data_IF_285260699217
#
_entry.id   IF_285260699217
#
_cell.length_a   1.000
_cell.length_b   1.000
_cell.length_c   1.000
_cell.angle_alpha   90.00
_cell.angle_beta   90.00
_cell.angle_gamma   90.00
#
_symmetry.space_group_name_H-M   'P 1'
#
loop_
_entity.id
_entity.type
_entity.pdbx_description
1 polymer ?
#
# COMPACT_ATOMS: atom_id res chain seq x y z
N UNK A 1 5.25 -9.20 14.47
CA UNK A 1 4.97 -8.15 13.90
C UNK A 1 3.78 -7.99 12.54
N UNK A 2 2.55 -7.48 13.32
CA UNK A 2 1.02 -7.82 12.97
C UNK A 2 0.92 -7.21 11.46
N UNK A 3 0.40 -8.09 10.45
CA UNK A 3 0.08 -7.07 9.36
C UNK A 3 -1.64 -6.55 9.43
N UNK A 4 -2.13 -7.02 10.61
CA UNK A 4 -3.42 -6.05 11.02
C UNK A 4 -3.49 -4.69 11.04
N UNK A 5 -2.86 -3.85 11.03
CA UNK A 5 -1.90 -2.32 10.54
C UNK A 5 -2.67 -2.15 9.12
N UNK A 6 -3.10 -2.91 8.25
CA UNK A 6 -3.64 -3.27 7.15
C UNK A 6 -4.86 -3.65 7.00
N UNK A 7 -5.35 -4.03 7.73
CA UNK A 7 -6.61 -4.72 7.72
C UNK A 7 -7.88 -3.90 7.22
N UNK A 8 -7.57 -2.99 7.69
CA UNK A 8 -8.17 -1.36 7.23
C UNK A 8 -8.63 -0.92 5.55
N UNK A 9 -7.26 -1.88 4.99
CA UNK A 9 -8.31 -1.69 3.53
C UNK A 9 -8.61 -2.99 3.22
N UNK A 10 -9.39 -3.63 3.93
CA UNK A 10 -10.46 -4.36 3.95
C UNK A 10 -11.90 -3.65 4.30
N UNK A 11 -11.77 -3.11 5.46
CA UNK A 11 -12.67 -2.52 6.39
C UNK A 11 -13.52 -1.55 5.05
N UNK A 12 -12.22 -0.27 4.81
CA UNK A 12 -12.60 0.62 3.62
C UNK A 12 -13.15 0.17 2.21
N UNK A 13 -13.57 -1.12 2.06
CA UNK A 13 -13.61 -1.61 0.76
C UNK A 13 -12.83 -1.33 -0.49
N UNK A 14 -11.14 -0.80 -0.42
CA UNK A 14 -10.13 -0.91 -0.88
C UNK A 14 -9.79 -2.06 -1.45
N UNK A 15 -9.75 -3.18 -0.58
CA UNK A 15 -9.50 -4.51 -1.07
C UNK A 15 -10.50 -5.44 -0.68
N UNK A 16 -11.12 -6.29 -1.62
CA UNK A 16 -12.17 -7.07 -1.71
C UNK A 16 -11.77 -8.40 -0.64
N UNK A 17 -12.64 -8.97 -0.18
CA UNK A 17 -12.33 -10.39 0.82
C UNK A 17 -11.94 -11.24 0.24
N UNK A 18 -11.98 -11.45 -0.99
CA UNK A 18 -10.99 -12.55 -1.86
C UNK A 18 -9.39 -11.55 -1.86
N UNK A 19 -8.92 -10.64 -1.53
CA UNK A 19 -7.63 -9.98 -1.79
C UNK A 19 -7.47 -9.31 -2.84
N UNK A 20 -8.44 -9.28 -3.98
CA UNK A 20 -8.23 -7.80 -4.97
C UNK A 20 -8.17 -7.04 -4.71
N UNK A 21 -7.65 -5.92 -5.24
CA UNK A 21 -7.81 -4.49 -5.00
C UNK A 21 -8.30 -4.02 -5.77
N UNK A 22 -9.20 -2.91 -5.58
CA UNK A 22 -10.16 -2.68 -5.92
C UNK A 22 -9.28 -1.76 -6.88
N UNK A 23 -9.54 -1.85 -8.51
CA UNK A 23 -9.06 -0.97 -10.33
C UNK A 23 -10.40 0.62 -9.64
N UNK A 24 -9.41 1.38 -10.63
CA UNK A 24 -9.69 2.66 -10.44
C UNK A 24 -9.66 3.34 -12.10
N UNK A 25 -10.03 4.58 -12.48
CA UNK A 25 -9.91 4.98 -13.84
C UNK A 25 -7.99 5.60 -13.80
N UNK A 26 -7.36 4.72 -14.45
CA UNK A 26 -5.90 4.99 -14.93
C UNK A 26 -6.02 6.80 -15.10
N UNK A 27 -5.28 7.29 -13.81
CA UNK A 27 -4.50 8.73 -13.77
C UNK A 27 -2.80 8.44 -13.89
N UNK A 28 -2.38 9.38 -14.08
CA UNK A 28 -0.86 9.75 -13.91
C UNK A 28 -0.80 10.39 -12.59
N UNK A 29 -0.27 10.34 -11.73
CA UNK A 29 0.89 11.12 -10.60
C UNK A 29 1.92 11.22 -10.86
N UNK A 30 2.27 12.58 -11.10
CA UNK A 30 4.16 12.20 -11.78
C UNK A 30 4.42 11.69 -12.60
N UNK A 31 5.45 10.54 -12.48
CA UNK A 31 5.57 9.40 -13.50
C UNK A 31 5.04 8.00 -12.98
N UNK A 32 3.89 8.18 -12.02
CA UNK A 32 3.14 6.99 -11.48
C UNK A 32 2.19 6.97 -11.81
N UNK A 33 1.86 5.85 -12.49
CA UNK A 33 0.22 5.31 -12.46
C UNK A 33 -0.38 4.85 -11.78
N UNK A 34 -1.54 5.78 -11.66
CA UNK A 34 -2.27 5.16 -10.47
C UNK A 34 -3.82 4.24 -11.14
N UNK A 35 -3.58 3.19 -10.84
CA UNK A 35 -4.49 2.28 -11.87
C UNK A 35 -5.73 1.59 -10.62
N UNK A 36 -5.54 1.72 -9.45
CA UNK A 36 -6.42 1.22 -8.33
C UNK A 36 -6.52 1.87 -7.06
N UNK A 37 -7.46 1.93 -6.06
CA UNK A 37 -7.42 2.42 -5.15
C UNK A 37 -6.06 2.57 -3.84
N UNK A 38 -5.82 1.31 -4.05
CA UNK A 38 -4.60 1.41 -2.91
C UNK A 38 -3.58 2.41 -3.21
N UNK A 39 -3.10 2.64 -4.68
CA UNK A 39 -2.20 3.59 -4.78
C UNK A 39 -2.75 4.79 -4.55
N UNK A 40 -3.91 5.19 -4.73
CA UNK A 40 -4.30 6.27 -4.35
C UNK A 40 -4.36 6.54 -3.18
N UNK A 41 -4.83 5.86 -2.39
CA UNK A 41 -4.52 6.04 -0.53
C UNK A 41 -3.24 5.90 -0.27
N UNK A 42 -2.14 5.38 -1.23
CA UNK A 42 -1.08 5.92 -0.35
C UNK A 42 0.00 7.03 -1.26
N UNK A 43 -0.63 7.90 -2.21
CA UNK A 43 0.26 8.40 -2.98
C UNK A 43 -0.48 9.88 -2.56
N UNK A 44 -2.13 10.09 -2.95
CA UNK A 44 -2.95 11.04 -3.51
C UNK A 44 -3.29 11.79 -2.36
N UNK A 45 -3.13 13.34 -1.84
CA UNK A 45 -3.01 13.52 -0.50
C UNK A 45 -4.80 13.75 -0.54
N UNK A 46 -4.68 14.13 -1.69
CA UNK A 46 -6.80 14.91 -1.96
C UNK A 46 -7.33 13.23 -2.26
N UNK A 47 -7.07 12.25 -2.29
CA UNK A 47 -7.87 11.29 -2.04
C UNK A 47 -8.63 10.70 -0.99
N UNK A 48 -10.56 10.70 -1.36
CA UNK A 48 -10.91 10.26 -0.57
C UNK A 48 -11.04 9.05 0.75
N UNK A 49 -9.85 8.80 0.75
CA UNK A 49 -9.59 7.46 1.70
C UNK A 49 -7.86 8.25 2.29
N UNK A 50 -7.33 9.26 1.63
CA UNK A 50 -6.23 9.32 2.60
C UNK A 50 -6.09 9.42 3.55
N UNK A 51 -7.01 9.62 5.05
CA UNK A 51 -6.97 10.07 6.27
C UNK A 51 -7.73 8.28 6.64
N UNK A 52 -7.22 7.28 5.82
CA UNK A 52 -7.06 5.95 6.41
C UNK A 52 -6.17 5.52 7.31
N UNK A 53 -4.76 6.10 7.30
CA UNK A 53 -4.16 6.24 7.88
C UNK A 53 -3.32 7.87 7.87
N UNK A 54 -3.38 7.72 9.34
CA UNK A 54 -2.60 8.90 9.93
C UNK A 54 -1.73 9.60 9.72
N UNK A 55 -1.40 10.73 9.75
CA UNK A 55 0.61 11.18 9.76
C UNK A 55 1.34 10.55 10.24
N UNK A 56 1.01 9.84 11.69
CA UNK A 56 1.87 8.92 12.48
C UNK A 56 2.03 7.50 11.79
N UNK A 57 0.98 7.34 10.90
CA UNK A 57 0.88 5.78 10.25
C UNK A 57 1.61 5.82 9.41
N UNK A 58 1.54 7.14 8.62
CA UNK A 58 2.96 7.08 7.62
C UNK A 58 4.30 7.20 7.67
N UNK A 59 4.46 7.51 8.97
CA UNK A 59 5.67 8.24 9.55
C UNK A 59 6.31 6.53 9.40
N UNK A 60 5.43 5.37 10.08
CA UNK A 60 6.00 3.96 10.36
C UNK A 60 6.82 3.31 9.62
N UNK A 61 7.76 3.06 9.82
CA UNK A 61 8.60 2.37 8.97
C UNK A 61 7.91 1.20 8.39
N UNK A 62 7.58 0.65 8.83
CA UNK A 62 6.30 -1.18 8.03
C UNK A 62 5.54 -0.37 7.05
N UNK A 63 4.60 0.86 7.40
CA UNK A 63 4.20 1.84 6.65
C UNK A 63 4.73 2.38 5.19
N UNK A 64 6.35 2.60 5.39
CA UNK A 64 7.30 3.22 4.34
C UNK A 64 7.31 2.15 3.27
N UNK A 65 7.40 1.11 3.57
CA UNK A 65 7.89 -0.08 3.23
C UNK A 65 6.58 -0.74 2.15
N UNK A 66 5.71 -0.91 2.56
CA UNK A 66 4.73 -1.17 2.41
C UNK A 66 4.37 -0.41 1.33
N UNK A 67 4.34 1.10 0.90
CA UNK A 67 4.05 2.03 0.20
C UNK A 67 4.96 1.62 -0.95
N UNK A 68 6.67 1.68 -0.74
CA UNK A 68 7.76 1.60 -1.94
C UNK A 68 7.23 0.68 -2.77
N UNK A 69 6.65 -1.00 -2.03
CA UNK A 69 6.48 -1.65 -2.83
C UNK A 69 5.37 -1.60 -3.65
N UNK A 70 4.27 -1.25 -2.99
CA UNK A 70 2.93 -0.89 -4.23
C UNK A 70 3.15 0.30 -5.31
N UNK A 71 4.13 1.00 -4.91
CA UNK A 71 4.17 2.33 -6.18
C UNK A 71 5.01 1.53 -6.63
N UNK A 72 6.48 0.97 -6.47
CA UNK A 72 7.36 0.59 -7.14
C UNK A 72 8.10 1.27 -7.94
N UNK A 73 7.47 3.21 -7.99
CA UNK A 73 8.60 3.73 -9.01
C UNK A 73 8.57 3.41 -10.46
N UNK A 74 9.85 3.64 -11.04
CA UNK A 74 9.88 3.38 -12.21
C UNK A 74 10.17 2.36 -13.01
N UNK A 75 10.26 1.46 -11.87
CA UNK A 75 10.56 -0.46 -11.71
C UNK A 75 9.19 -0.99 -11.84
N UNK A 76 7.71 -0.56 -11.46
CA UNK A 76 6.53 -1.22 -11.46
C UNK A 76 6.71 -2.40 -11.19
N UNK A 77 6.05 -2.41 -9.62
CA UNK A 77 5.59 -3.33 -9.22
C UNK A 77 4.35 -3.80 -8.98
N UNK A 78 3.43 -4.18 -10.06
CA UNK A 78 2.39 -4.22 -9.75
C UNK A 78 1.81 -5.58 -9.56
N UNK A 79 1.06 -5.28 -8.65
CA UNK A 79 0.06 -6.95 -8.09
C UNK A 79 -1.66 -6.39 -8.18
N UNK A 80 -2.52 -7.26 -8.44
CA UNK A 80 -3.59 -7.42 -8.82
C UNK A 80 -4.85 -8.00 -6.95
N UNK A 81 -3.57 -8.56 -6.30
CA UNK A 81 -3.72 -8.98 -4.91
C UNK A 81 -3.49 -8.43 -4.13
N UNK A 82 -3.49 -8.28 -2.68
CA UNK A 82 -2.67 -7.60 -1.59
C UNK A 82 -2.10 -8.50 -1.10
N UNK A 83 -2.02 -9.88 -1.05
CA UNK A 83 -1.46 -10.83 -0.29
C UNK A 83 0.38 -10.63 -0.88
N UNK A 84 0.67 -10.48 -2.06
CA UNK A 84 1.83 -10.38 -2.61
C UNK A 84 2.72 -9.02 -1.45
N UNK A 85 2.06 -8.44 -1.94
CA UNK A 85 2.37 -6.77 -0.95
C UNK A 85 2.69 -7.41 0.73
N UNK A 86 2.11 -7.48 1.27
CA UNK A 86 2.08 -7.63 2.88
C UNK A 86 3.06 -8.57 2.67
N UNK A 87 2.90 -9.60 2.10
CA UNK A 87 4.12 -10.95 2.76
C UNK A 87 5.50 -10.66 2.50
N UNK A 88 6.06 -9.63 1.10
CA UNK A 88 7.11 -9.01 0.66
C UNK A 88 7.37 -8.28 1.87
N UNK A 89 6.38 -7.46 2.28
CA UNK A 89 6.65 -6.12 3.38
C UNK A 89 6.94 -6.59 4.35
N UNK A 90 6.35 -8.38 4.94
CA UNK A 90 7.03 -8.63 6.49
C UNK A 90 8.17 -9.07 6.43
N UNK A 91 8.58 -9.76 5.16
CA UNK A 91 9.48 -10.18 4.85
C UNK A 91 10.90 -9.57 5.45
N UNK A 92 11.13 -8.16 4.44
CA UNK A 92 12.10 -7.30 4.27
C UNK A 92 11.99 -6.25 5.34
N UNK A 93 10.84 -6.23 6.28
CA UNK A 93 10.80 -5.84 8.02
C UNK A 93 11.57 -6.46 8.73
N UNK A 94 10.72 -7.69 8.69
CA UNK A 94 12.25 -8.33 9.52
C UNK A 94 12.82 -8.90 9.48
N UNK A 95 13.40 -8.83 8.25
CA UNK A 95 15.08 -8.84 7.75
C UNK A 95 15.67 -7.42 7.87
N UNK A 96 15.08 -6.46 7.87
CA UNK A 96 15.54 -4.84 8.24
C UNK A 96 16.19 -4.86 10.04
N UNK A 97 15.25 -5.35 10.65
CA UNK A 97 14.96 -5.19 12.10
C UNK A 97 15.75 -6.34 12.55
N UNK A 98 15.79 -7.05 12.16
CA UNK A 98 17.25 -8.17 12.54
C UNK A 98 18.55 -7.24 13.04
N UNK A 99 18.61 -6.15 12.24
CA UNK A 99 20.11 -6.01 12.07
C UNK A 99 20.11 -4.84 12.95
N UNK A 100 19.10 -4.19 13.43
CA UNK A 100 18.91 -3.56 14.51
C UNK A 100 18.65 -3.60 15.51
#
# INVERSE_FOLDING_TARGET
>A
VSMSFFDRLYCEGLVRENGTIVKCFDEYHDEILIADELRKVLLLDDSDHYDLFSHLDREEFLFCIFKHLCLGGAFCQYEDDLSPYLETTKFIYKDLVRFV
#
